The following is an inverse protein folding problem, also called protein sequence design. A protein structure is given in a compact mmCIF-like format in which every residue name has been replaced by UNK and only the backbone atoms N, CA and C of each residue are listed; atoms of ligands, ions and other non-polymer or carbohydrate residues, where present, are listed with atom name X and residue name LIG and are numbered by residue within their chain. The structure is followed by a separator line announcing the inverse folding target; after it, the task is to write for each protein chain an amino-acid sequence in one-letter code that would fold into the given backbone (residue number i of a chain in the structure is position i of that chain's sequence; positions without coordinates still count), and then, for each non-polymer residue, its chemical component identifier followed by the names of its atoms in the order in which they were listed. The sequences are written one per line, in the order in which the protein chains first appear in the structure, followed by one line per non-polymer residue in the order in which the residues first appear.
data_IF_206690457222
#
_entry.id   IF_206690457222
#
_cell.length_a   1.000
_cell.length_b   1.000
_cell.length_c   1.000
_cell.angle_alpha   90.00
_cell.angle_beta   90.00
_cell.angle_gamma   90.00
#
_symmetry.space_group_name_H-M   'P 1'
#
loop_
_entity.id
_entity.type
_entity.pdbx_description
1 polymer ?
#
# COMPACT_ATOMS: atom_id res chain seq x y z
N UNK A 1 -30.21 -0.05 -3.35
CA UNK A 1 -28.90 -0.35 -2.40
C UNK A 1 -28.79 -2.30 -3.00
N UNK A 2 -27.42 -2.72 -3.46
CA UNK A 2 -27.58 -4.09 -3.64
C UNK A 2 -25.70 -4.44 -2.89
N UNK A 3 -25.98 -5.55 -2.10
CA UNK A 3 -24.98 -6.09 -1.41
C UNK A 3 -24.51 -7.44 -1.60
N UNK A 4 -23.68 -8.38 -2.13
CA UNK A 4 -23.55 -9.74 -2.29
C UNK A 4 -21.60 -9.70 -1.65
N UNK A 5 -21.70 -11.00 -1.40
CA UNK A 5 -20.48 -11.61 -1.05
C UNK A 5 -19.83 -11.99 -1.99
N UNK A 6 -18.68 -11.64 -2.75
CA UNK A 6 -18.04 -12.56 -3.96
C UNK A 6 -17.27 -13.63 -4.03
N UNK A 7 -17.57 -14.45 -4.61
CA UNK A 7 -16.78 -15.54 -4.51
C UNK A 7 -15.02 -14.99 -4.51
N UNK A 8 -14.52 -16.05 -3.77
CA UNK A 8 -13.28 -15.88 -3.33
C UNK A 8 -12.45 -15.72 -5.20
N UNK A 9 -11.82 -14.68 -5.12
CA UNK A 9 -10.84 -13.91 -6.47
C UNK A 9 -9.41 -14.88 -6.62
N UNK A 10 -9.54 -15.82 -7.66
CA UNK A 10 -8.46 -15.98 -8.06
C UNK A 10 -6.96 -15.24 -7.68
N UNK A 11 -7.38 -14.22 -7.71
CA UNK A 11 -6.13 -13.20 -6.67
C UNK A 11 -6.33 -13.11 -4.99
N UNK A 12 -7.12 -13.35 -4.58
CA UNK A 12 -7.53 -13.20 -3.47
C UNK A 12 -6.78 -14.17 -1.98
N UNK A 13 -5.75 -13.14 -1.69
CA UNK A 13 -5.16 -14.22 -0.42
C UNK A 13 -5.54 -14.01 1.04
N UNK A 14 -6.46 -13.09 1.17
CA UNK A 14 -7.25 -13.12 2.57
C UNK A 14 -7.62 -14.55 2.54
N UNK A 15 -8.19 -14.69 3.72
CA UNK A 15 -9.22 -15.32 5.22
C UNK A 15 -10.36 -15.11 4.83
N UNK A 16 -10.74 -13.84 4.49
CA UNK A 16 -12.49 -13.18 4.08
C UNK A 16 -12.88 -12.99 2.69
N UNK A 17 -13.68 -13.20 2.72
CA UNK A 17 -14.77 -13.36 1.07
C UNK A 17 -14.97 -11.67 1.26
N UNK A 18 -14.82 -11.09 -0.03
CA UNK A 18 -14.95 -9.63 -0.23
C UNK A 18 -16.47 -9.55 -0.30
N UNK A 19 -16.84 -8.25 -0.05
CA UNK A 19 -18.05 -8.23 0.15
C UNK A 19 -18.47 -6.85 -1.22
N UNK A 20 -19.11 -6.63 -1.89
CA UNK A 20 -19.28 -5.31 -2.90
C UNK A 20 -20.92 -5.34 -2.52
N UNK A 21 -20.79 -3.61 -2.29
CA UNK A 21 -22.12 -3.26 -2.14
C UNK A 21 -22.10 -1.72 -3.30
N UNK A 22 -23.34 -2.12 -3.83
CA UNK A 22 -23.60 -0.50 -5.00
C UNK A 22 -24.97 0.06 -4.20
N UNK A 23 -24.75 1.37 -4.24
CA UNK A 23 -25.84 2.15 -3.90
C UNK A 23 -25.82 2.82 -5.00
N UNK A 24 -26.99 2.69 -5.82
CA UNK A 24 -27.45 4.02 -6.78
C UNK A 24 -27.88 5.12 -6.52
N UNK A 25 -27.20 6.44 -6.93
CA UNK A 25 -27.69 7.71 -6.40
C UNK A 25 -28.16 8.67 -7.56
N UNK A 26 -29.16 9.49 -7.50
CA UNK A 26 -30.19 9.93 -8.63
C UNK A 26 -28.24 10.89 -8.48
N UNK A 27 -28.17 11.27 -9.75
CA UNK A 27 -26.62 11.94 -10.07
C UNK A 27 -27.64 13.14 -10.79
N UNK A 28 -28.10 14.56 -10.02
CA UNK A 28 -28.04 15.11 -10.93
C UNK A 28 -26.83 15.69 -11.92
N UNK A 29 -26.95 16.21 -13.01
CA UNK A 29 -26.23 16.33 -14.23
C UNK A 29 -25.40 17.43 -13.77
N UNK A 30 -24.58 17.91 -12.81
CA UNK A 30 -23.76 18.68 -12.33
C UNK A 30 -22.68 17.87 -12.46
N UNK A 31 -21.37 18.13 -13.50
CA UNK A 31 -20.35 18.18 -14.35
C UNK A 31 -19.38 17.69 -13.06
N UNK A 32 -19.36 16.89 -12.12
CA UNK A 32 -18.61 16.79 -11.35
C UNK A 32 -16.82 16.52 -11.89
N UNK A 33 -16.35 17.56 -12.45
CA UNK A 33 -14.74 17.63 -12.85
C UNK A 33 -14.35 16.88 -11.46
N UNK A 34 -14.61 15.73 -11.31
CA UNK A 34 -13.41 14.90 -10.72
C UNK A 34 -11.75 14.97 -11.34
N UNK A 35 -11.04 16.16 -11.14
CA UNK A 35 -9.55 16.04 -10.99
C UNK A 35 -9.01 14.81 -11.13
N UNK A 36 -8.24 13.97 -11.95
CA UNK A 36 -7.55 12.86 -12.18
C UNK A 36 -6.28 12.47 -10.85
N UNK A 37 -6.74 13.35 -9.57
CA UNK A 37 -6.00 13.71 -8.17
C UNK A 37 -6.20 11.87 -7.64
N UNK A 38 -4.99 11.14 -8.60
CA UNK A 38 -4.97 9.93 -8.25
C UNK A 38 -4.72 9.60 -6.58
N UNK A 39 -5.51 8.65 -6.30
CA UNK A 39 -5.68 8.22 -4.63
C UNK A 39 -3.97 7.82 -4.70
N UNK A 40 -3.20 8.43 -3.97
CA UNK A 40 -1.67 7.98 -4.05
C UNK A 40 -2.05 7.26 -2.75
N UNK A 41 -1.66 6.25 -2.97
CA UNK A 41 -1.20 4.64 -1.40
C UNK A 41 0.04 5.62 -0.54
N UNK A 42 0.05 6.05 0.43
CA UNK A 42 1.17 6.29 0.63
C UNK A 42 2.05 4.83 1.48
N UNK A 43 3.56 4.94 1.05
CA UNK A 43 4.52 3.85 1.56
C UNK A 43 5.15 4.42 2.49
N UNK A 44 5.45 3.37 3.40
CA UNK A 44 6.46 4.05 4.35
C UNK A 44 7.76 3.25 4.51
N UNK A 45 9.17 3.75 4.10
CA UNK A 45 9.91 3.51 4.60
C UNK A 45 10.81 4.64 5.44
N UNK A 46 11.42 3.81 6.01
CA UNK A 46 12.61 4.69 6.95
C UNK A 46 13.52 5.47 6.07
N UNK A 47 13.71 6.75 6.48
CA UNK A 47 13.89 7.67 5.83
C UNK A 47 15.80 7.91 6.62
N UNK A 48 16.38 7.86 4.98
CA UNK A 48 18.03 7.59 5.41
C UNK A 48 19.10 8.40 6.48
N UNK A 49 20.09 8.14 7.06
CA UNK A 49 20.71 9.11 8.15
C UNK A 49 21.06 10.59 7.22
N UNK A 50 21.21 10.54 6.29
CA UNK A 50 21.06 12.15 5.29
C UNK A 50 20.07 12.69 5.02
N UNK A 51 18.83 11.83 4.53
CA UNK A 51 18.00 13.09 5.12
C UNK A 51 17.57 12.81 5.84
N UNK A 52 17.62 12.44 7.39
CA UNK A 52 17.53 12.42 8.41
C UNK A 52 18.20 13.99 8.38
N UNK A 53 19.48 14.24 8.74
CA UNK A 53 20.29 15.14 8.83
C UNK A 53 19.62 16.50 8.09
N UNK A 54 19.75 16.41 6.81
CA UNK A 54 19.05 17.56 6.39
C UNK A 54 17.06 17.82 6.49
N UNK A 55 16.71 17.00 7.31
CA UNK A 55 15.43 17.19 8.14
C UNK A 55 15.95 17.94 8.96
N UNK A 56 17.19 17.65 9.79
CA UNK A 56 16.68 18.53 10.82
C UNK A 56 17.10 19.77 11.14
N UNK A 57 18.22 19.71 9.75
CA UNK A 57 19.03 21.35 9.65
C UNK A 57 18.14 21.90 9.19
N UNK A 58 17.12 21.31 8.67
CA UNK A 58 15.85 22.55 7.79
C UNK A 58 15.22 23.04 8.95
N UNK A 59 14.61 22.53 9.69
CA UNK A 59 13.86 22.61 10.77
C UNK A 59 14.27 23.42 11.69
N UNK A 60 15.71 23.13 12.03
CA UNK A 60 16.28 23.96 13.01
C UNK A 60 16.45 25.43 12.28
N UNK A 61 16.84 25.51 11.22
CA UNK A 61 16.91 26.48 10.44
C UNK A 61 15.91 27.33 10.56
N UNK A 62 14.58 26.82 10.22
CA UNK A 62 13.57 27.49 10.53
C UNK A 62 12.61 27.71 11.70
N UNK A 63 13.10 26.96 12.51
CA UNK A 63 12.39 27.52 13.85
C UNK A 63 13.53 28.29 14.30
N UNK A 64 15.02 29.08 14.23
CA UNK A 64 15.06 30.14 14.53
C UNK A 64 15.03 31.15 14.36
N UNK A 65 14.10 31.42 12.92
CA UNK A 65 13.48 32.26 12.17
C UNK A 65 12.38 33.07 12.67
N UNK A 66 11.52 31.75 13.76
CA UNK A 66 10.27 32.04 14.10
C UNK A 66 10.13 32.94 15.04
N UNK A 67 9.48 33.68 15.12
CA UNK A 67 8.79 33.91 16.45
C UNK A 67 7.24 32.82 17.54
N UNK A 68 7.39 33.18 18.87
CA UNK A 68 6.53 31.99 19.31
C UNK A 68 6.08 33.01 20.33
N UNK A 69 4.57 32.93 20.06
CA UNK A 69 3.72 33.72 21.11
C UNK A 69 2.77 32.28 21.90
N UNK A 70 2.58 32.96 23.06
CA UNK A 70 1.56 32.07 23.85
C UNK A 70 0.77 33.02 24.80
N UNK A 71 0.09 34.55 24.33
CA UNK A 71 -0.36 35.16 25.24
C UNK A 71 -1.77 35.05 24.92
N UNK A 72 -2.52 34.70 23.90
CA UNK A 72 -3.86 33.80 23.53
C UNK A 72 -4.02 32.97 22.90
N UNK A 73 -5.28 32.14 23.57
CA UNK A 73 -5.35 31.11 22.62
C UNK A 73 -4.97 30.79 20.83
N UNK A 74 -5.65 31.80 20.45
CA UNK A 74 -5.50 32.30 18.93
C UNK A 74 -4.18 32.62 18.56
N UNK A 75 -3.08 32.64 19.56
CA UNK A 75 -1.81 32.54 19.37
C UNK A 75 -1.27 31.39 19.27
N UNK A 76 -1.70 30.41 20.86
CA UNK A 76 -1.46 29.19 20.59
C UNK A 76 -1.66 28.40 19.22
N UNK A 77 -2.85 28.76 19.11
CA UNK A 77 -3.17 27.76 17.87
C UNK A 77 -2.40 28.32 16.43
N UNK A 78 -2.28 29.33 16.30
CA UNK A 78 -1.35 29.94 15.14
C UNK A 78 0.27 29.70 14.92
N UNK A 79 0.83 29.25 16.40
CA UNK A 79 1.63 29.26 16.27
C UNK A 79 1.97 27.22 16.13
N UNK A 80 1.29 26.73 16.74
CA UNK A 80 0.97 25.30 16.57
C UNK A 80 0.30 25.19 14.97
N UNK A 81 0.04 25.81 14.38
CA UNK A 81 -0.23 25.73 12.68
C UNK A 81 1.20 26.06 12.20
N UNK A 82 1.69 27.08 12.20
CA UNK A 82 3.56 27.29 12.32
C UNK A 82 4.01 26.18 12.20
N UNK A 83 4.56 25.45 13.34
CA UNK A 83 5.03 24.03 13.60
C UNK A 83 4.70 22.98 12.89
N UNK A 84 3.51 23.13 13.03
CA UNK A 84 3.18 21.52 11.47
C UNK A 84 3.72 22.18 10.35
N UNK A 85 3.55 23.34 9.72
CA UNK A 85 4.02 23.76 8.57
C UNK A 85 5.46 23.63 8.24
N UNK A 86 6.37 23.70 9.15
CA UNK A 86 7.61 23.62 9.47
C UNK A 86 7.98 22.50 9.47
N UNK A 87 7.50 21.68 10.28
CA UNK A 87 7.86 19.99 10.11
C UNK A 87 7.10 19.29 8.86
N UNK A 88 6.04 19.94 8.03
CA UNK A 88 5.93 19.10 6.98
C UNK A 88 6.13 19.39 5.70
N UNK A 89 6.69 20.94 5.61
CA UNK A 89 7.47 21.19 4.78
C UNK A 89 8.81 20.76 4.59
N UNK A 90 9.62 21.16 5.72
CA UNK A 90 11.04 19.98 5.62
C UNK A 90 11.05 18.46 5.54
N UNK A 91 9.82 17.81 5.96
CA UNK A 91 9.98 16.49 5.37
C UNK A 91 9.43 16.35 3.84
N UNK A 92 8.59 17.29 3.05
CA UNK A 92 8.79 17.47 2.05
C UNK A 92 9.48 17.46 0.58
N UNK A 93 10.44 18.21 1.53
CA UNK A 93 11.60 18.31 0.57
C UNK A 93 12.78 17.38 0.87
N UNK A 94 13.00 16.75 2.01
CA UNK A 94 14.04 16.22 2.28
C UNK A 94 13.74 14.38 2.33
N UNK A 95 12.68 14.15 2.43
CA UNK A 95 11.71 12.68 2.35
C UNK A 95 11.05 12.83 1.52
N UNK A 96 11.63 12.37 0.32
CA UNK A 96 11.04 12.26 -1.34
C UNK A 96 9.64 11.51 -1.29
N UNK A 97 8.15 12.09 -1.38
CA UNK A 97 7.52 11.37 -1.49
C UNK A 97 7.71 10.44 -2.44
N UNK A 98 7.76 8.71 -2.39
CA UNK A 98 7.54 7.59 -3.38
C UNK A 98 6.10 7.01 -2.95
N UNK A 99 5.55 6.52 -4.06
CA UNK A 99 4.20 5.98 -4.68
C UNK A 99 4.49 4.72 -3.43
N UNK A 100 3.49 4.26 -2.83
CA UNK A 100 2.88 2.98 -2.31
C UNK A 100 3.17 1.91 -3.60
N UNK A 101 4.60 0.69 -3.21
CA UNK A 101 4.53 -0.34 -3.85
C UNK A 101 3.95 -1.43 -2.98
N UNK A 102 2.62 -1.94 -3.63
CA UNK A 102 2.21 -3.09 -2.50
C UNK A 102 2.62 -4.23 -2.81
N UNK A 103 3.93 -4.96 -3.49
CA UNK A 103 4.80 -6.50 -3.58
C UNK A 103 5.88 -5.41 -2.52
N UNK A 104 6.16 -4.56 -1.42
CA UNK A 104 7.22 -4.58 -0.60
C UNK A 104 6.30 -4.74 0.65
N UNK A 105 5.88 -6.20 0.57
CA UNK A 105 5.84 -6.72 1.85
C UNK A 105 7.10 -7.35 2.69
N UNK A 106 7.54 -6.60 3.83
CA UNK A 106 8.48 -7.11 4.31
C UNK A 106 9.30 -8.14 4.52
N UNK A 107 8.56 -9.32 4.27
CA UNK A 107 8.79 -10.74 4.37
C UNK A 107 8.91 -11.06 2.61
N UNK A 108 9.29 -10.20 1.27
CA UNK A 108 8.93 -10.63 0.31
C UNK A 108 10.55 -10.49 0.23
N UNK A 109 10.81 -12.41 0.00
CA UNK A 109 12.39 -12.63 -0.08
C UNK A 109 12.80 -13.13 -1.46
N UNK A 110 13.72 -12.99 -2.39
CA UNK A 110 13.95 -13.79 -3.42
C UNK A 110 13.33 -14.98 -3.67
N UNK A 111 12.93 -16.16 -2.43
CA UNK A 111 12.38 -17.34 -2.99
C UNK A 111 10.87 -17.04 -2.92
N UNK A 112 10.38 -16.16 -2.45
CA UNK A 112 8.92 -15.38 -2.76
C UNK A 112 8.90 -15.07 -3.86
N UNK A 113 9.84 -14.43 -4.28
CA UNK A 113 9.84 -13.73 -5.83
C UNK A 113 9.65 -14.69 -7.06
N UNK A 114 10.97 -15.44 -6.59
CA UNK A 114 10.32 -16.73 -7.74
C UNK A 114 9.14 -17.77 -7.83
N UNK A 115 8.61 -18.08 -6.30
CA UNK A 115 7.26 -18.55 -6.40
C UNK A 115 6.40 -17.75 -7.62
N UNK A 116 6.11 -16.65 -6.78
CA UNK A 116 5.59 -15.27 -7.65
C UNK A 116 5.71 -15.02 -8.61
N UNK A 117 6.82 -15.28 -9.35
CA UNK A 117 6.87 -15.79 -10.82
C UNK A 117 6.67 -16.58 -11.52
N UNK A 118 6.48 -18.22 -10.68
CA UNK A 118 5.97 -18.99 -11.68
C UNK A 118 5.12 -19.39 -11.83
N UNK A 119 4.06 -18.64 -10.41
CA UNK A 119 2.67 -18.50 -10.78
C UNK A 119 2.06 -17.80 -11.30
N UNK A 120 2.58 -16.53 -11.85
CA UNK A 120 2.24 -15.82 -12.85
C UNK A 120 2.60 -16.51 -14.17
N UNK A 121 3.47 -17.50 -14.26
CA UNK A 121 3.77 -17.56 -16.18
C UNK A 121 2.58 -18.63 -16.08
N UNK A 122 2.55 -19.71 -15.03
CA UNK A 122 1.77 -20.64 -15.11
C UNK A 122 0.09 -20.10 -15.27
N UNK A 123 0.03 -18.87 -14.62
CA UNK A 123 -1.34 -18.19 -14.68
C UNK A 123 -1.83 -17.71 -16.54
N UNK A 124 -0.52 -17.16 -16.95
CA UNK A 124 -0.44 -16.84 -18.37
C UNK A 124 -0.70 -17.93 -19.47
N UNK A 125 -0.12 -19.29 -19.06
CA UNK A 125 -0.12 -20.30 -19.81
C UNK A 125 -1.76 -20.77 -19.84
N UNK A 126 -2.15 -20.83 -18.33
CA UNK A 126 -4.13 -21.30 -18.37
C UNK A 126 -4.83 -20.41 -18.83
N UNK A 127 -4.42 -18.85 -18.80
CA UNK A 127 -5.23 -17.97 -19.61
C UNK A 127 -5.51 -18.02 -20.92
N UNK A 128 -4.04 -18.46 -21.82
CA UNK A 128 -3.76 -18.56 -23.24
C UNK A 128 -4.93 -20.07 -23.49
N UNK A 129 -5.08 -21.15 -22.65
CA UNK A 129 -5.26 -22.52 -22.61
C UNK A 129 -7.00 -22.09 -22.74
N UNK A 130 -7.75 -20.71 -22.25
CA UNK A 130 -9.16 -20.90 -21.98
C UNK A 130 -9.71 -20.80 -21.02
N UNK A 131 -8.73 -20.83 -20.16
CA UNK A 131 -8.81 -21.05 -18.64
C UNK A 131 -9.54 -22.24 -18.25
N UNK A 132 -9.77 -23.44 -19.01
CA UNK A 132 -10.01 -24.55 -18.61
C UNK A 132 -10.13 -24.83 -17.33
N UNK A 133 -11.21 -25.37 -16.51
CA UNK A 133 -11.73 -25.84 -14.79
C UNK A 133 -11.54 -27.61 -14.82
N UNK A 134 -11.42 -27.94 -15.74
CA UNK A 134 -11.29 -29.28 -15.79
C UNK A 134 -10.04 -29.61 -15.39
N UNK A 135 -10.02 -30.77 -14.45
CA UNK A 135 -9.15 -31.46 -13.01
C UNK A 135 -7.88 -32.33 -13.92
N UNK A 136 -8.20 -32.18 -15.31
CA UNK A 136 -7.49 -33.12 -16.36
C UNK A 136 -6.78 -32.52 -16.93
N UNK A 137 -6.83 -30.85 -17.00
CA UNK A 137 -5.68 -30.13 -18.13
C UNK A 137 -4.87 -29.77 -17.03
N UNK A 138 -3.79 -29.79 -17.91
CA UNK A 138 -2.17 -29.64 -17.33
C UNK A 138 -2.44 -28.05 -17.22
N UNK A 139 -2.82 -27.24 -17.74
CA UNK A 139 -2.43 -26.23 -17.50
C UNK A 139 -3.21 -25.11 -15.92
N UNK A 140 -4.20 -26.06 -16.42
CA UNK A 140 -5.28 -25.88 -14.41
C UNK A 140 -4.70 -26.30 -13.63
N UNK A 141 -4.18 -27.43 -13.90
CA UNK A 141 -3.22 -28.03 -12.20
C UNK A 141 -2.24 -27.56 -11.62
N UNK A 142 -1.42 -27.22 -13.07
CA UNK A 142 0.03 -26.09 -13.07
C UNK A 142 -0.37 -24.81 -12.49
N UNK A 143 -1.09 -24.04 -12.98
CA UNK A 143 -1.25 -23.06 -12.24
C UNK A 143 -1.96 -23.62 -10.48
N UNK A 144 -2.62 -24.17 -10.33
CA UNK A 144 -3.52 -24.18 -9.15
C UNK A 144 -1.91 -24.93 -8.15
N UNK A 145 -1.26 -25.52 -8.58
CA UNK A 145 0.16 -25.97 -7.63
C UNK A 145 0.61 -24.97 -7.27
N UNK A 146 1.05 -24.44 -8.57
CA UNK A 146 1.87 -23.09 -8.44
C UNK A 146 1.52 -21.99 -7.36
N UNK A 147 -0.01 -21.73 -7.42
CA UNK A 147 -0.50 -21.21 -6.47
C UNK A 147 -0.53 -21.61 -5.19
N UNK A 148 -0.53 -22.75 -4.72
CA UNK A 148 -0.93 -23.24 -3.74
C UNK A 148 0.64 -23.07 -2.91
N UNK A 149 1.47 -23.48 -4.22
CA UNK A 149 2.92 -23.43 -3.66
C UNK A 149 3.24 -21.92 -3.18
N UNK A 150 3.13 -21.31 -3.70
CA UNK A 150 3.34 -19.42 -3.48
C UNK A 150 2.85 -19.21 -2.16
N UNK A 151 1.14 -19.62 -2.01
CA UNK A 151 0.46 -19.47 -0.62
C UNK A 151 0.65 -20.04 0.24
N UNK A 152 1.60 -21.27 0.38
CA UNK A 152 2.10 -21.89 1.66
C UNK A 152 3.94 -20.49 1.50
N UNK A 153 4.74 -20.28 1.09
CA UNK A 153 5.72 -20.16 1.24
C UNK A 153 5.67 -18.40 2.06
N UNK A 154 4.27 -17.66 1.35
CA UNK A 154 4.25 -16.34 1.73
C UNK A 154 3.65 -15.93 3.08
N UNK A 155 2.71 -17.69 3.55
CA UNK A 155 2.37 -17.68 4.65
C UNK A 155 3.78 -17.84 5.71
N UNK A 156 4.68 -18.47 5.02
CA UNK A 156 4.94 -19.11 6.53
C UNK A 156 6.40 -17.47 6.86
N UNK A 157 7.01 -17.23 5.27
CA UNK A 157 7.66 -15.82 5.36
C UNK A 157 6.95 -14.94 5.99
N UNK A 158 5.29 -14.73 6.16
CA UNK A 158 4.71 -13.52 7.07
C UNK A 158 4.77 -14.04 8.18
N UNK A 159 4.88 -15.14 8.87
CA UNK A 159 4.72 -16.11 9.83
C UNK A 159 6.33 -15.78 10.66
N UNK A 160 7.26 -16.12 9.82
CA UNK A 160 8.64 -15.65 10.45
C UNK A 160 8.71 -14.35 10.54
N UNK A 161 8.13 -13.40 9.83
CA UNK A 161 8.71 -12.21 9.86
C UNK A 161 8.18 -11.49 11.27
N UNK A 162 6.73 -11.96 11.38
CA UNK A 162 5.92 -11.40 12.34
C UNK A 162 6.59 -11.97 13.77
N UNK A 163 7.46 -13.01 14.02
CA UNK A 163 8.00 -13.54 14.67
C UNK A 163 9.20 -13.04 15.20
N UNK A 164 9.74 -12.26 14.38
CA UNK A 164 11.03 -11.26 14.64
C UNK A 164 11.02 -9.75 14.90
N UNK A 165 9.73 -9.50 14.78
CA UNK A 165 8.84 -8.17 15.25
C UNK A 165 8.52 -8.09 16.99
N UNK A 166 8.54 -9.19 17.08
CA UNK A 166 7.88 -9.62 18.61
C UNK A 166 9.08 -10.33 19.50
N UNK A 167 10.20 -9.75 19.20
CA UNK A 167 11.75 -10.22 20.03
C UNK A 167 12.31 -9.16 20.22
#
# INVERSE_FOLDING_TARGET
MHCEILDDDCLNVSRHRPVAVSINFPVSDGKFNASEESFRRINWKRATDAQISDYVGNVTNSLNQCTYTCDSKESIDSTYTMLCDVLTGAAGTCIGHRSFQSHLKPCWDSGLREYHKQMRQNRSQWCRAGRPRNKTNTEYMSYKAAKRDFRRAHRKAASEHMRQLNR
#
